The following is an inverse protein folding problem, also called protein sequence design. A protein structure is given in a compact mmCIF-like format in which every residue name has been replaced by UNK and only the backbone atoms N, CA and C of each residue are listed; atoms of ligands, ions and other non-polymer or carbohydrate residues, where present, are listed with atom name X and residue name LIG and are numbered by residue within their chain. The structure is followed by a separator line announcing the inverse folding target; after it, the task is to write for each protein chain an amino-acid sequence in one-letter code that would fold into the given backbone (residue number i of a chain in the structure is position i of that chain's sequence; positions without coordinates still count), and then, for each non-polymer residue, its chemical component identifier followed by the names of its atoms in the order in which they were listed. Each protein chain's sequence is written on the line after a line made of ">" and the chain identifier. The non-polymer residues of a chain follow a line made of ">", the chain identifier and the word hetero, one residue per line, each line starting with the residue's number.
data_IF_482795921149
#
_entry.id   IF_482795921149
#
_cell.length_a   1.000
_cell.length_b   1.000
_cell.length_c   1.000
_cell.angle_alpha   90.00
_cell.angle_beta   90.00
_cell.angle_gamma   90.00
#
_symmetry.space_group_name_H-M   'P 1'
#
loop_
_entity.id
_entity.type
_entity.pdbx_description
1 polymer ?
#
# COMPACT_ATOMS: atom_id res chain seq x y z
N UNK A 1 -5.31 13.89 -19.09
CA UNK A 1 -3.27 12.98 -19.08
C UNK A 1 -3.68 12.75 -17.59
N UNK A 2 -4.02 11.66 -16.84
CA UNK A 2 -4.15 11.17 -15.63
C UNK A 2 -2.73 10.75 -15.45
N UNK A 3 -2.08 11.94 -14.67
CA UNK A 3 -0.63 11.66 -13.93
C UNK A 3 -0.44 10.70 -13.09
N UNK A 4 -0.04 9.33 -14.02
CA UNK A 4 0.06 8.44 -13.07
C UNK A 4 1.66 8.09 -11.87
N UNK A 5 1.53 7.79 -10.74
CA UNK A 5 2.55 8.02 -9.71
C UNK A 5 2.77 6.28 -9.45
N UNK A 6 4.17 6.30 -9.10
CA UNK A 6 4.61 5.15 -8.15
C UNK A 6 4.80 5.02 -6.88
N UNK A 7 4.13 4.37 -5.72
CA UNK A 7 3.88 4.19 -4.60
C UNK A 7 4.12 3.00 -4.45
N UNK A 8 5.18 2.38 -3.27
CA UNK A 8 5.33 1.76 -1.94
C UNK A 8 3.73 1.62 -1.62
N UNK A 9 3.02 0.01 -1.98
CA UNK A 9 1.76 -0.44 -1.24
C UNK A 9 2.06 -1.72 -0.49
N UNK A 10 1.02 -1.69 0.38
CA UNK A 10 0.65 -2.89 0.70
C UNK A 10 -0.77 -3.44 0.30
N UNK A 11 -1.45 -5.13 0.54
CA UNK A 11 -2.75 -5.41 0.02
C UNK A 11 -3.25 -5.43 1.12
N UNK A 12 -4.39 -4.79 1.62
CA UNK A 12 -5.18 -5.36 2.62
C UNK A 12 -5.64 -6.63 2.70
N UNK A 13 -4.73 -7.03 4.28
CA UNK A 13 -4.91 -8.53 4.36
C UNK A 13 -6.81 -8.79 5.23
N UNK A 14 -7.64 -8.24 4.90
CA UNK A 14 -9.52 -8.18 5.32
C UNK A 14 -9.73 -8.29 3.88
N UNK A 15 -9.29 -9.28 2.96
CA UNK A 15 -9.70 -9.57 1.71
C UNK A 15 -11.19 -9.47 1.84
N UNK A 16 -11.89 -10.46 2.70
CA UNK A 16 -13.50 -10.64 2.74
C UNK A 16 -14.02 -9.05 2.82
N UNK A 17 -13.66 -8.12 3.60
CA UNK A 17 -14.25 -7.23 3.85
C UNK A 17 -14.07 -6.14 2.17
N UNK A 18 -13.03 -6.61 1.31
CA UNK A 18 -13.02 -5.65 0.18
C UNK A 18 -13.70 -6.47 -0.94
N UNK A 19 -14.11 -7.58 -1.14
CA UNK A 19 -15.06 -9.13 -1.86
C UNK A 19 -16.23 -8.15 -1.97
N UNK A 20 -16.86 -8.28 -0.57
CA UNK A 20 -17.90 -7.59 -0.83
C UNK A 20 -18.38 -6.66 -1.28
N UNK A 21 -17.37 -5.84 -1.44
CA UNK A 21 -17.66 -4.50 -2.20
C UNK A 21 -17.34 -4.54 -3.63
N UNK A 22 -16.57 -5.42 -3.66
CA UNK A 22 -16.01 -5.45 -5.54
C UNK A 22 -15.49 -6.80 -5.16
N UNK A 23 -15.74 -8.10 -5.85
CA UNK A 23 -14.62 -9.63 -5.46
C UNK A 23 -13.91 -9.42 -6.52
N UNK A 24 -13.31 -8.68 -7.38
CA UNK A 24 -11.98 -8.64 -8.01
C UNK A 24 -11.28 -8.00 -7.29
N UNK A 25 -11.56 -6.67 -6.01
CA UNK A 25 -10.98 -5.88 -5.67
C UNK A 25 -9.49 -5.87 -4.61
N UNK A 26 -8.88 -6.21 -4.68
CA UNK A 26 -8.02 -6.10 -3.80
C UNK A 26 -7.19 -4.93 -3.56
N UNK A 27 -8.00 -4.37 -2.56
CA UNK A 27 -7.55 -2.85 -1.71
C UNK A 27 -5.43 -2.55 -1.51
N UNK A 28 -5.54 -1.60 -2.06
CA UNK A 28 -3.77 -0.99 -2.07
C UNK A 28 -3.94 -0.31 -0.85
N UNK A 29 -3.22 -0.16 0.33
CA UNK A 29 -2.69 0.79 0.93
C UNK A 29 -1.43 1.36 0.48
N UNK A 30 -1.39 2.80 0.41
CA UNK A 30 -0.31 3.55 -0.10
C UNK A 30 0.45 3.99 1.23
N UNK A 31 1.39 3.25 1.42
CA UNK A 31 3.05 3.60 2.24
C UNK A 31 3.71 4.79 2.18
N UNK A 32 4.17 4.96 0.73
CA UNK A 32 4.82 5.71 0.47
C UNK A 32 5.26 6.57 -1.29
N UNK A 33 5.25 7.15 -1.53
CA UNK A 33 5.39 7.76 -2.99
C UNK A 33 6.68 7.08 -3.15
N UNK A 34 7.29 6.86 -4.35
CA UNK A 34 8.43 6.59 -4.97
C UNK A 34 8.56 6.32 -6.14
N UNK A 35 9.89 6.35 -6.48
CA UNK A 35 10.71 6.73 -8.31
C UNK A 35 10.76 5.29 -9.21
N UNK A 36 10.57 5.64 -10.49
CA UNK A 36 10.81 4.12 -11.25
C UNK A 36 12.08 3.71 -11.09
N UNK A 37 12.29 2.57 -10.64
CA UNK A 37 14.10 1.78 -10.33
C UNK A 37 14.11 1.72 -8.66
N UNK A 38 13.16 2.76 -8.27
CA UNK A 38 13.63 2.14 -6.62
C UNK A 38 14.05 1.06 -6.01
N UNK A 39 15.08 0.82 -5.03
CA UNK A 39 15.11 -0.13 -4.74
C UNK A 39 14.29 -0.89 -3.81
N UNK A 40 14.45 -2.18 -4.02
CA UNK A 40 13.11 -2.48 -2.97
C UNK A 40 13.58 -2.14 -1.90
N UNK A 41 12.14 -2.76 -0.85
CA UNK A 41 12.09 -1.91 0.61
C UNK A 41 13.10 -3.22 1.75
N UNK A 42 13.76 -3.99 1.22
CA UNK A 42 14.22 -5.17 2.20
C UNK A 42 14.35 -5.23 3.55
N UNK A 43 15.04 -4.27 3.86
CA UNK A 43 15.52 -3.82 5.03
C UNK A 43 14.66 -3.47 6.29
N UNK A 44 13.40 -3.36 5.69
CA UNK A 44 12.11 -2.99 6.69
C UNK A 44 11.55 -4.26 7.42
N UNK A 45 11.86 -3.57 8.67
CA UNK A 45 11.27 -5.02 9.60
C UNK A 45 9.96 -5.09 9.68
N UNK A 46 9.45 -5.80 10.55
CA UNK A 46 7.66 -5.82 10.89
C UNK A 46 7.62 -4.67 11.37
N UNK A 47 6.14 -4.16 10.36
CA UNK A 47 5.35 -3.15 10.44
C UNK A 47 4.15 -3.27 10.78
N UNK A 48 3.32 -1.99 11.07
CA UNK A 48 2.13 -2.10 11.20
C UNK A 48 1.47 -0.98 10.68
N UNK A 49 0.64 -1.52 9.33
CA UNK A 49 0.05 -0.54 8.64
C UNK A 49 -1.87 -0.58 9.11
N UNK A 50 -2.48 0.52 9.45
CA UNK A 50 -3.88 1.15 9.12
C UNK A 50 -4.31 1.19 7.77
N UNK A 51 -5.52 -0.04 7.36
CA UNK A 51 -6.27 0.20 6.04
C UNK A 51 -6.95 1.06 6.12
N UNK A 52 -6.91 2.19 5.18
CA UNK A 52 -7.41 3.39 5.12
C UNK A 52 -9.08 3.09 4.49
N UNK A 53 -9.56 2.75 4.23
CA UNK A 53 -10.81 2.15 3.54
C UNK A 53 -11.92 1.20 4.59
N UNK A 54 -10.79 -0.13 5.52
CA UNK A 54 -11.66 -0.96 6.36
C UNK A 54 -11.55 -0.44 7.68
N UNK A 55 -10.21 0.25 7.80
CA UNK A 55 -10.30 1.06 9.23
C UNK A 55 -9.16 -0.23 10.26
N UNK A 56 -9.02 -1.58 9.73
CA UNK A 56 -8.39 -2.55 10.60
C UNK A 56 -7.25 -2.53 10.81
N UNK A 57 -6.03 -2.61 11.64
CA UNK A 57 -4.62 -2.32 11.45
C UNK A 57 -4.18 -4.32 11.36
N UNK A 58 -3.07 -4.51 10.34
CA UNK A 58 -2.13 -5.26 10.36
C UNK A 58 -1.04 -5.06 9.97
N UNK A 59 -0.32 -6.12 10.32
CA UNK A 59 1.13 -6.41 10.48
C UNK A 59 1.49 -6.79 8.99
N UNK A 60 2.74 -6.13 8.20
CA UNK A 60 3.20 -6.45 7.16
C UNK A 60 4.74 -6.89 7.50
N UNK A 61 5.53 -7.46 6.59
CA UNK A 61 7.13 -7.35 6.18
C UNK A 61 7.12 -7.09 4.98
N UNK A 62 8.66 -6.78 5.01
CA UNK A 62 9.30 -6.26 3.61
C UNK A 62 8.80 -6.78 2.54
N UNK A 63 8.59 -8.18 2.14
CA UNK A 63 8.33 -9.01 1.11
C UNK A 63 6.34 -8.72 0.57
N UNK A 64 5.83 -8.41 1.40
CA UNK A 64 4.61 -8.09 1.00
C UNK A 64 4.72 -6.63 0.57
N UNK A 65 5.40 -5.60 0.77
CA UNK A 65 5.67 -3.88 -0.03
C UNK A 65 5.82 -4.22 -1.52
N UNK A 66 5.13 -3.64 -2.42
CA UNK A 66 4.99 -3.96 -3.86
C UNK A 66 5.37 -2.12 -4.35
N UNK A 67 5.84 -2.54 -5.28
CA UNK A 67 5.59 -1.14 -5.87
C UNK A 67 4.48 -1.19 -6.86
N UNK A 68 3.28 0.08 -6.69
CA UNK A 68 1.97 -0.15 -7.69
C UNK A 68 1.84 1.07 -8.27
N UNK A 69 1.42 1.45 -9.57
CA UNK A 69 1.15 2.54 -10.18
C UNK A 69 -0.49 3.07 -10.42
N UNK A 70 -0.93 3.83 -9.88
CA UNK A 70 -1.40 4.82 -9.44
C UNK A 70 -1.87 6.01 -9.64
N UNK A 71 -3.17 6.63 -9.47
CA UNK A 71 -3.57 8.07 -9.81
C UNK A 71 -2.84 8.93 -8.75
N UNK A 72 -2.59 10.24 -8.51
CA UNK A 72 -2.42 11.17 -7.74
C UNK A 72 -3.31 11.16 -6.38
N UNK A 73 -3.06 10.86 -5.32
CA UNK A 73 -4.18 11.32 -4.35
C UNK A 73 -2.75 11.50 -2.62
N UNK A 74 -3.63 12.59 -2.16
CA UNK A 74 -3.80 12.76 -0.68
C UNK A 74 -3.59 11.50 0.27
N UNK A 75 -2.52 11.62 0.89
CA UNK A 75 -2.56 9.93 1.97
C UNK A 75 -1.29 10.70 2.90
N UNK A 76 -1.59 10.04 4.27
CA UNK A 76 -0.59 10.38 5.30
C UNK A 76 0.78 9.30 4.79
N UNK A 77 2.20 9.33 4.39
CA UNK A 77 3.21 7.77 4.05
C UNK A 77 3.23 7.91 5.76
N UNK A 78 3.63 6.35 5.47
CA UNK A 78 3.54 5.86 6.62
C UNK A 78 5.13 6.04 7.34
N UNK A 79 5.50 6.55 8.46
CA UNK A 79 6.81 6.82 9.14
C UNK A 79 8.40 6.29 8.74
N UNK A 80 7.74 4.59 8.21
CA UNK A 80 9.09 3.92 7.58
C UNK A 80 9.24 4.00 6.44
N UNK A 81 8.84 4.67 5.47
CA UNK A 81 8.35 5.17 4.44
C UNK A 81 8.52 6.46 3.47
N UNK A 82 8.26 7.77 4.86
CA UNK A 82 8.70 9.18 4.58
C UNK A 82 10.21 9.25 4.49
#
# INVERSE_FOLDING_TARGET
>A
MDEQQHYWVVTCKNVAYHQEKNPFALHRIRLAKTEVGARHRDHVGRFSVMCDDCGKQFTYEAPEVIMWIGPPVLFMPHPLFA
#
